data_IF_483472534118
#
_entry.id   IF_483472534118
#
_cell.length_a   1.000
_cell.length_b   1.000
_cell.length_c   1.000
_cell.angle_alpha   90.00
_cell.angle_beta   90.00
_cell.angle_gamma   90.00
#
_symmetry.space_group_name_H-M   'P 1'
#
loop_
_entity.id
_entity.type
_entity.pdbx_description
1 polymer ?
#
# COMPACT_ATOMS: atom_id res chain seq x y z
N UNK A 1 -15.09 18.27 15.90
CA UNK A 1 -15.35 17.24 15.07
C UNK A 1 -14.93 17.35 13.53
N UNK A 2 -14.66 16.19 12.95
CA UNK A 2 -13.93 15.65 11.54
C UNK A 2 -15.48 16.05 10.74
N UNK A 3 -15.24 17.28 9.55
CA UNK A 3 -15.68 17.69 8.59
C UNK A 3 -16.49 16.46 7.56
N UNK A 4 -15.28 14.93 7.76
CA UNK A 4 -15.88 14.15 7.45
C UNK A 4 -16.48 13.01 7.87
N UNK A 5 -17.32 12.15 7.28
CA UNK A 5 -18.07 11.13 7.45
C UNK A 5 -18.31 9.61 6.91
N UNK A 6 -18.99 8.45 7.20
CA UNK A 6 -18.61 7.44 6.62
C UNK A 6 -18.88 7.43 5.21
N UNK A 7 -19.83 8.50 4.83
CA UNK A 7 -20.50 8.73 3.08
C UNK A 7 -19.60 9.71 2.21
N UNK A 8 -18.66 10.51 3.21
CA UNK A 8 -17.88 11.19 1.93
C UNK A 8 -16.92 10.44 1.08
N UNK A 9 -17.13 11.05 -0.17
CA UNK A 9 -16.31 10.49 -1.48
C UNK A 9 -14.75 11.21 -1.26
N UNK A 10 -13.92 10.29 -1.80
CA UNK A 10 -12.52 10.51 -1.90
C UNK A 10 -12.68 12.37 -2.88
N UNK A 11 -13.65 12.30 -3.83
CA UNK A 11 -13.54 13.61 -4.41
C UNK A 11 -13.71 14.73 -3.27
N UNK A 12 -15.07 14.79 -2.29
CA UNK A 12 -15.07 15.68 -1.70
C UNK A 12 -14.02 15.79 -0.39
N UNK A 13 -12.95 14.65 -0.46
CA UNK A 13 -12.31 15.01 0.65
C UNK A 13 -11.08 15.76 -0.11
N UNK A 14 -10.94 15.84 -1.70
CA UNK A 14 -9.88 16.26 -2.52
C UNK A 14 -10.38 17.59 -2.77
N UNK A 15 -11.90 18.15 -2.80
CA UNK A 15 -12.13 19.69 -3.27
C UNK A 15 -11.28 20.42 -2.47
N UNK A 16 -10.83 21.05 -3.41
CA UNK A 16 -9.33 22.45 -3.60
C UNK A 16 -8.34 22.10 -3.29
N UNK A 17 -7.94 20.96 -3.20
CA UNK A 17 -6.97 20.11 -3.41
C UNK A 17 -6.37 19.81 -4.51
N UNK A 18 -4.49 20.63 -4.64
CA UNK A 18 -4.22 20.33 -5.88
C UNK A 18 -2.73 19.52 -5.95
N UNK A 19 -2.52 18.85 -6.35
CA UNK A 19 -1.79 17.25 -6.85
C UNK A 19 -0.92 17.84 -8.15
N UNK A 20 -0.62 18.89 -8.80
CA UNK A 20 -0.14 19.05 -10.01
C UNK A 20 1.81 19.30 -9.28
N UNK A 21 2.40 18.42 -10.39
CA UNK A 21 3.68 18.07 -10.35
C UNK A 21 3.84 17.32 -9.39
N UNK A 22 2.74 16.36 -8.04
CA UNK A 22 2.95 15.64 -7.52
C UNK A 22 3.35 13.86 -8.17
N UNK A 23 4.38 13.18 -7.64
CA UNK A 23 4.48 11.89 -8.12
C UNK A 23 3.80 11.15 -6.95
N UNK A 24 3.04 9.94 -7.09
CA UNK A 24 2.57 9.18 -6.18
C UNK A 24 2.55 7.52 -6.52
N UNK A 25 3.06 7.31 -5.47
CA UNK A 25 3.53 5.48 -5.97
C UNK A 25 2.17 5.00 -5.53
N UNK A 26 1.36 3.58 -6.06
CA UNK A 26 0.09 3.39 -5.41
C UNK A 26 0.36 1.88 -5.46
N UNK A 27 0.97 0.75 -4.57
CA UNK A 27 0.89 -0.33 -4.52
C UNK A 27 -0.38 -1.18 -4.71
N UNK A 28 -0.92 -2.19 -5.08
CA UNK A 28 -1.98 -2.63 -5.12
C UNK A 28 -3.19 -1.96 -6.04
N UNK A 29 -2.60 -1.47 -6.85
CA UNK A 29 -3.52 -0.05 -8.08
C UNK A 29 -4.56 -0.98 -9.01
N UNK A 30 -4.57 -2.42 -8.48
CA UNK A 30 -5.23 -2.94 -9.85
C UNK A 30 -6.46 -3.23 -9.80
N UNK A 31 -7.31 -2.59 -8.46
CA UNK A 31 -8.41 -2.74 -8.03
C UNK A 31 -8.86 -2.28 -6.61
N UNK A 32 -10.32 -2.13 -6.40
CA UNK A 32 -10.54 -1.32 -4.81
C UNK A 32 -10.10 0.07 -4.60
N UNK A 33 -9.31 0.18 -2.99
CA UNK A 33 -9.47 0.79 -2.97
C UNK A 33 -7.70 1.96 -3.53
N UNK A 34 -7.23 1.13 -3.95
CA UNK A 34 -5.67 0.89 -4.81
C UNK A 34 -5.97 1.69 -6.39
N UNK A 35 -7.16 1.44 -6.50
CA UNK A 35 -7.44 1.61 -8.77
C UNK A 35 -8.17 3.19 -8.12
N UNK A 36 -9.29 3.06 -7.70
CA UNK A 36 -9.97 4.36 -6.64
C UNK A 36 -8.69 5.95 -6.19
N UNK A 37 -7.84 5.38 -5.45
CA UNK A 37 -6.84 6.52 -4.88
C UNK A 37 -5.87 6.75 -6.25
N UNK A 38 -5.60 5.79 -7.54
CA UNK A 38 -5.16 6.40 -8.38
C UNK A 38 -5.98 7.83 -9.27
N UNK A 39 -7.40 7.06 -9.63
CA UNK A 39 -8.68 8.02 -10.26
C UNK A 39 -8.66 9.18 -9.30
N UNK A 40 -8.85 9.18 -7.58
CA UNK A 40 -9.05 10.36 -6.95
C UNK A 40 -7.82 11.43 -7.23
N UNK A 41 -6.66 10.89 -6.97
CA UNK A 41 -5.10 11.96 -7.40
C UNK A 41 -5.25 12.18 -8.50
N UNK A 42 -5.78 11.49 -9.48
CA UNK A 42 -5.02 11.78 -11.15
C UNK A 42 -5.82 13.06 -11.28
N UNK A 43 -7.46 13.57 -10.59
CA UNK A 43 -7.95 13.74 -11.15
C UNK A 43 -7.75 15.14 -10.53
N UNK A 44 -7.17 15.28 -9.52
CA UNK A 44 -6.29 16.58 -9.24
C UNK A 44 -4.94 16.74 -9.80
N UNK A 45 -4.22 16.12 -10.44
CA UNK A 45 -3.28 16.78 -11.37
C UNK A 45 -1.76 15.59 -11.30
N UNK A 46 -1.80 14.85 -10.61
CA UNK A 46 -0.83 13.80 -9.44
C UNK A 46 -0.01 12.64 -11.16
N UNK A 47 0.80 12.91 -11.31
CA UNK A 47 1.73 11.64 -11.86
C UNK A 47 1.68 10.76 -10.90
N UNK A 48 1.04 9.29 -11.21
CA UNK A 48 0.79 8.38 -10.70
C UNK A 48 1.38 7.08 -11.36
N UNK A 49 2.21 6.04 -10.22
CA UNK A 49 3.03 5.29 -10.54
C UNK A 49 1.76 3.88 -10.21
N UNK A 50 1.39 3.25 -10.54
CA UNK A 50 0.34 2.08 -10.36
C UNK A 50 1.59 0.58 -10.79
N UNK A 51 1.92 0.52 -9.61
CA UNK A 51 2.19 -0.87 -9.06
C UNK A 51 1.45 -2.05 -8.41
N UNK A 52 1.10 -3.26 -9.65
CA UNK A 52 0.38 -4.41 -9.25
C UNK A 52 1.19 -5.43 -9.82
N UNK A 53 1.09 -6.68 -9.07
CA UNK A 53 1.46 -7.72 -9.59
C UNK A 53 1.07 -8.59 -10.79
N UNK A 54 0.03 -8.11 -10.99
CA UNK A 54 -0.88 -8.27 -12.81
C UNK A 54 -0.92 -7.37 -13.26
N UNK A 55 0.12 -7.74 -14.79
CA UNK A 55 0.37 -6.58 -15.35
C UNK A 55 -1.34 -6.00 -15.96
N UNK A 56 -1.93 -7.68 -16.72
CA UNK A 56 -3.18 -7.10 -17.51
C UNK A 56 -4.07 -6.53 -16.55
N UNK A 57 -4.55 -7.04 -15.38
CA UNK A 57 -5.34 -6.24 -14.18
C UNK A 57 -5.05 -4.98 -14.10
N UNK A 58 -3.48 -4.79 -14.16
CA UNK A 58 -3.69 -3.40 -13.83
C UNK A 58 -3.42 -2.66 -14.68
N UNK A 59 -3.33 -3.14 -16.60
CA UNK A 59 -3.67 -2.29 -17.87
C UNK A 59 -5.63 -2.03 -17.88
N UNK A 60 -5.79 -2.79 -17.02
CA UNK A 60 -7.79 -2.67 -17.33
C UNK A 60 -7.98 -1.80 -16.06
N UNK A 61 -7.19 -1.79 -15.02
CA UNK A 61 -7.59 -0.71 -14.19
C UNK A 61 -7.23 0.89 -14.81
N UNK A 62 -6.19 0.78 -15.23
CA UNK A 62 -5.77 2.21 -15.78
C UNK A 62 -6.05 2.34 -16.64
N UNK A 63 -7.07 1.81 -17.95
CA UNK A 63 -7.99 2.07 -18.61
C UNK A 63 -8.94 2.96 -18.34
N UNK A 64 -10.01 2.09 -17.09
CA UNK A 64 -11.14 2.45 -16.08
C UNK A 64 -10.64 3.65 -15.63
N UNK A 65 -9.37 4.05 -15.08
CA UNK A 65 -9.01 5.35 -14.59
C UNK A 65 -9.28 6.35 -15.46
N UNK A 66 -8.54 6.36 -17.00
CA UNK A 66 -8.26 7.33 -18.22
C UNK A 66 -9.93 7.57 -18.51
N UNK A 67 -10.80 6.50 -18.19
CA UNK A 67 -11.66 6.85 -19.07
C UNK A 67 -12.82 7.73 -17.56
N UNK A 68 -12.48 8.11 -16.91
CA UNK A 68 -13.36 8.90 -16.01
C UNK A 68 -12.09 9.75 -15.91
N UNK A 69 -10.72 10.13 -15.63
CA UNK A 69 -10.44 10.99 -15.79
C UNK A 69 -9.22 11.17 -17.16
N UNK A 70 -10.13 11.89 -18.22
CA UNK A 70 -9.25 12.09 -19.09
C UNK A 70 -7.95 12.78 -19.27
N UNK A 71 -7.09 12.21 -19.95
CA UNK A 71 -5.46 12.86 -19.86
C UNK A 71 -4.85 12.17 -18.65
N UNK A 72 -5.08 11.68 -17.66
CA UNK A 72 -4.53 11.42 -16.35
C UNK A 72 -2.71 10.46 -16.56
N UNK A 73 -2.04 11.07 -15.94
CA UNK A 73 -0.42 10.58 -15.93
C UNK A 73 -0.37 9.05 -15.39
N UNK A 74 -0.61 8.27 -15.83
CA UNK A 74 -0.73 7.16 -15.06
C UNK A 74 0.53 6.03 -15.72
N UNK A 75 1.62 5.77 -14.81
CA UNK A 75 2.90 4.74 -15.35
C UNK A 75 2.49 3.34 -14.45
N UNK A 76 2.53 2.29 -15.58
CA UNK A 76 2.05 0.96 -15.32
C UNK A 76 3.89 0.43 -14.90
N UNK A 77 3.91 -0.24 -14.16
CA UNK A 77 4.97 -1.25 -13.48
C UNK A 77 4.51 -2.66 -12.52
N UNK A 78 5.43 -3.35 -13.00
CA UNK A 78 4.54 -4.85 -12.36
C UNK A 78 5.91 -4.69 -11.36
N UNK A 79 4.86 -5.20 -9.54
CA UNK A 79 5.57 -5.36 -8.27
C UNK A 79 4.69 -6.20 -7.55
N UNK A 80 5.51 -7.65 -7.07
CA UNK A 80 5.62 -8.82 -6.38
C UNK A 80 5.20 -8.62 -5.19
N UNK A 81 4.78 -8.44 -4.00
CA UNK A 81 5.34 -8.30 -2.65
C UNK A 81 5.83 -9.65 -1.58
N UNK A 82 5.48 -10.80 -2.84
CA UNK A 82 5.71 -11.94 -2.30
C UNK A 82 7.14 -12.57 -2.64
N UNK A 83 7.81 -11.66 -3.13
CA UNK A 83 9.06 -11.91 -3.61
C UNK A 83 10.22 -10.64 -3.51
N UNK A 84 11.05 -10.87 -2.49
CA UNK A 84 11.87 -9.56 -2.26
C UNK A 84 12.81 -9.35 -3.73
N UNK A 85 13.22 -10.55 -4.38
CA UNK A 85 13.52 -10.12 -5.16
C UNK A 85 12.48 -8.81 -6.35
N UNK A 86 11.64 -8.86 -6.76
CA UNK A 86 11.03 -8.43 -7.69
C UNK A 86 11.06 -7.04 -6.62
N UNK A 87 10.50 -6.69 -5.00
CA UNK A 87 10.82 -5.30 -4.74
C UNK A 87 11.91 -4.86 -5.28
N UNK A 88 12.97 -5.62 -4.75
CA UNK A 88 14.74 -4.83 -5.61
C UNK A 88 14.06 -4.30 -6.72
N UNK A 89 14.16 -5.15 -7.45
CA UNK A 89 14.14 -5.01 -9.17
C UNK A 89 13.29 -3.70 -9.11
N UNK A 90 12.28 -3.81 -8.77
CA UNK A 90 10.93 -2.64 -9.04
C UNK A 90 11.75 -1.25 -8.09
N UNK A 91 12.22 -1.58 -6.97
CA UNK A 91 13.00 0.04 -6.12
C UNK A 91 14.19 0.30 -7.33
N UNK A 92 15.18 -0.28 -7.86
CA UNK A 92 16.34 -0.12 -8.51
C UNK A 92 16.01 0.34 -9.71
N UNK A 93 14.77 -0.20 -10.74
CA UNK A 93 14.13 0.41 -11.99
C UNK A 93 13.19 2.11 -11.24
N UNK A 94 12.73 2.11 -10.53
CA UNK A 94 12.41 3.42 -9.95
C UNK A 94 13.01 4.32 -9.92
N UNK A 95 14.12 4.15 -8.62
CA UNK A 95 15.12 5.23 -8.66
C UNK A 95 16.04 5.89 -9.75
N UNK A 96 15.87 4.71 -11.07
CA UNK A 96 16.66 4.53 -12.11
C UNK A 96 15.93 6.15 -13.10
N UNK A 97 14.63 6.03 -13.07
CA UNK A 97 13.70 6.59 -13.84
C UNK A 97 13.06 8.04 -13.21
N UNK A 98 13.44 7.77 -11.81
CA UNK A 98 12.28 9.13 -10.95
C UNK A 98 13.44 9.65 -9.96
N UNK A 99 13.55 10.77 -10.11
CA UNK A 99 14.74 11.42 -9.58
C UNK A 99 13.47 12.00 -8.08
N UNK A 100 12.29 11.60 -8.19
CA UNK A 100 11.31 12.01 -7.19
C UNK A 100 10.29 11.49 -6.77
N UNK A 101 9.61 11.30 -5.13
CA UNK A 101 8.17 10.61 -4.99
C UNK A 101 7.98 11.85 -3.52
N UNK A 102 6.78 11.77 -4.14
CA UNK A 102 6.10 12.99 -3.35
C UNK A 102 5.03 11.76 -1.88
N UNK A 103 4.64 10.71 -2.51
CA UNK A 103 3.48 10.19 -1.99
C UNK A 103 4.06 8.35 -2.36
N UNK A 104 4.12 7.61 -0.92
CA UNK A 104 4.58 6.37 -1.17
C UNK A 104 3.04 6.01 -0.56
N UNK A 105 2.14 5.25 -1.01
CA UNK A 105 0.64 4.34 -0.46
C UNK A 105 0.98 3.37 -0.67
N UNK A 106 0.92 2.30 0.21
CA UNK A 106 2.07 0.92 1.23
C UNK A 106 0.27 0.64 1.13
N UNK A 107 -0.64 0.14 -0.03
CA UNK A 107 -1.90 0.01 -0.30
C UNK A 107 -1.98 -1.53 -0.42
N UNK A 108 -0.90 -2.16 -1.06
CA UNK A 108 -1.46 -3.79 -1.52
C UNK A 108 -1.47 -4.95 -0.45
N UNK A 109 -2.31 -5.24 -0.45
CA UNK A 109 -2.62 -6.59 0.77
C UNK A 109 -3.38 -7.88 0.37
N UNK A 110 -3.21 -8.75 1.27
CA UNK A 110 -3.89 -10.36 1.23
C UNK A 110 -4.65 -9.84 2.37
N UNK A 111 -5.72 -10.92 2.63
CA UNK A 111 -6.62 -11.24 4.14
C UNK A 111 -7.51 -12.08 4.16
N UNK A 112 -7.22 -13.00 5.20
CA UNK A 112 -7.38 -14.45 5.57
C UNK A 112 -7.01 -15.15 4.69
N UNK A 113 -6.55 -15.22 3.95
CA UNK A 113 -5.62 -16.30 2.90
C UNK A 113 -5.18 -18.16 3.86
N UNK A 114 -5.61 -18.95 3.05
CA UNK A 114 -4.74 -20.15 3.59
C UNK A 114 -3.14 -19.89 3.76
N UNK A 115 -2.91 -21.39 4.88
CA UNK A 115 -1.76 -20.82 4.93
C UNK A 115 -0.70 -21.57 3.91
N UNK A 116 -0.01 -20.05 3.52
CA UNK A 116 1.24 -20.65 2.76
C UNK A 116 2.49 -19.52 3.02
N UNK A 117 3.66 -19.69 1.80
CA UNK A 117 4.65 -18.58 2.51
C UNK A 117 5.07 -17.67 0.77
N UNK A 118 5.86 -16.89 0.96
CA UNK A 118 6.20 -16.13 -0.07
C UNK A 118 7.32 -16.97 -0.53
N UNK A 119 7.83 -16.11 -1.82
CA UNK A 119 9.11 -16.93 -2.15
C UNK A 119 10.35 -16.95 -1.55
N UNK A 120 10.11 -15.88 -0.65
CA UNK A 120 11.67 -15.56 0.36
C UNK A 120 11.14 -16.84 1.53
N UNK A 121 9.96 -17.60 1.83
CA UNK A 121 9.48 -18.22 3.03
C UNK A 121 9.12 -17.25 4.29
N UNK A 122 8.57 -16.58 3.91
CA UNK A 122 7.76 -15.65 5.35
C UNK A 122 6.02 -16.14 4.48
N UNK A 123 5.52 -16.34 6.04
CA UNK A 123 4.32 -16.71 6.35
C UNK A 123 3.46 -15.33 4.96
N UNK A 124 2.04 -15.89 4.16
CA UNK A 124 1.78 -15.27 3.07
C UNK A 124 1.22 -13.75 3.35
N UNK A 125 0.40 -13.65 4.17
CA UNK A 125 -0.01 -11.98 5.01
C UNK A 125 0.95 -11.68 5.52
N UNK A 126 1.83 -11.45 6.57
CA UNK A 126 2.77 -11.29 6.81
C UNK A 126 3.48 -10.42 5.77
N UNK A 127 4.52 -11.57 4.95
CA UNK A 127 5.77 -11.33 3.65
C UNK A 127 4.95 -10.43 2.76
N UNK A 128 3.46 -10.45 2.05
CA UNK A 128 2.91 -9.83 1.35
C UNK A 128 2.94 -8.03 2.17
N UNK A 129 1.85 -8.32 3.11
CA UNK A 129 0.98 -6.86 3.67
C UNK A 129 2.62 -5.87 4.62
N UNK A 130 3.35 -6.73 4.73
CA UNK A 130 4.67 -6.36 5.66
C UNK A 130 5.59 -6.06 4.92
N UNK A 131 6.38 -6.95 5.06
CA UNK A 131 7.92 -7.30 4.74
C UNK A 131 8.03 -6.95 3.51
N UNK A 132 7.48 -7.08 2.28
CA UNK A 132 7.62 -6.47 1.14
C UNK A 132 7.57 -5.25 0.87
N UNK A 133 6.22 -4.23 1.77
CA UNK A 133 6.33 -2.99 1.89
C UNK A 133 7.52 -2.47 2.74
N UNK A 134 8.04 -3.36 3.81
CA UNK A 134 8.82 -2.89 4.98
C UNK A 134 10.37 -2.68 4.09
N UNK A 135 10.20 -3.56 3.10
CA UNK A 135 11.54 -3.48 1.77
C UNK A 135 11.29 -2.37 0.92
N UNK A 136 10.37 -2.49 0.55
CA UNK A 136 9.89 -1.76 -0.77
C UNK A 136 10.50 0.37 -0.40
N UNK A 137 9.85 0.57 0.65
CA UNK A 137 9.68 1.88 1.79
C UNK A 137 11.19 2.57 1.85
N UNK A 138 11.91 1.08 2.08
CA UNK A 138 13.54 1.32 3.17
C UNK A 138 14.00 1.66 1.47
N UNK A 139 13.99 1.02 1.02
CA UNK A 139 14.83 1.07 -0.69
C UNK A 139 14.48 2.32 -1.53
N UNK A 140 13.17 2.80 -0.94
CA UNK A 140 12.81 4.30 -1.36
C UNK A 140 13.25 5.11 -0.69
N UNK A 141 13.61 5.05 0.74
CA UNK A 141 13.55 6.26 1.70
C UNK A 141 14.51 7.11 1.05
N UNK A 142 15.68 7.13 0.47
CA UNK A 142 16.35 8.00 -0.26
C UNK A 142 15.55 9.47 -1.27
N UNK A 143 14.54 8.88 -1.67
CA UNK A 143 14.06 9.40 -3.10
C UNK A 143 13.01 9.73 -2.31
N UNK A 144 12.39 9.69 -1.18
CA UNK A 144 11.42 10.40 -0.15
C UNK A 144 12.38 11.35 0.36
N UNK A 145 13.39 11.12 1.32
CA UNK A 145 13.72 12.40 1.73
C UNK A 145 13.94 13.50 0.93
N UNK A 146 14.88 13.34 -0.10
CA UNK A 146 15.21 14.17 -1.10
C UNK A 146 14.15 14.87 -2.10
N UNK A 147 12.88 14.14 -1.47
CA UNK A 147 11.37 14.88 -2.07
C UNK A 147 10.64 15.44 -0.96
N UNK A 148 11.28 15.69 0.04
CA UNK A 148 11.06 16.10 1.45
C UNK A 148 10.07 17.84 1.01
N UNK A 149 8.83 18.14 1.20
CA UNK A 149 8.12 17.07 2.13
C UNK A 149 7.02 16.45 1.41
N UNK A 150 7.26 14.95 2.15
CA UNK A 150 6.87 13.78 1.51
C UNK A 150 5.99 12.89 2.07
N UNK A 151 5.62 11.96 2.04
CA UNK A 151 4.49 11.13 3.03
C UNK A 151 4.51 9.85 2.42
N UNK A 152 4.32 8.81 3.38
CA UNK A 152 4.63 7.30 3.58
C UNK A 152 3.22 7.32 4.21
N UNK A 153 2.04 6.29 3.45
CA UNK A 153 0.46 5.94 3.99
C UNK A 153 0.63 4.35 3.81
N UNK A 154 1.03 3.72 5.10
CA UNK A 154 0.61 2.24 5.32
C UNK A 154 -0.79 2.08 5.80
N UNK A 155 -1.50 0.80 4.54
CA UNK A 155 -2.50 0.27 4.58
C UNK A 155 -2.32 -0.52 6.11
N UNK A 156 -3.31 -0.01 7.65
CA UNK A 156 -3.20 -0.92 8.22
C UNK A 156 -5.08 -1.64 7.90
N UNK A 157 -5.38 -1.95 8.98
CA UNK A 157 -6.85 -2.56 9.25
C UNK A 157 -7.12 -2.49 11.00
N UNK A 158 -8.80 -2.65 11.41
CA UNK A 158 -9.24 -2.95 12.63
C UNK A 158 -8.48 -3.96 13.17
N UNK A 159 -8.48 -5.10 12.28
CA UNK A 159 -7.61 -6.23 12.42
C UNK A 159 -6.33 -5.90 13.47
N UNK A 160 -6.04 -5.33 13.27
CA UNK A 160 -4.80 -5.02 14.64
C UNK A 160 -5.15 -5.12 15.82
N UNK A 161 -6.26 -5.09 16.05
CA UNK A 161 -6.87 -4.90 17.73
C UNK A 161 -7.14 -6.32 18.12
N UNK A 162 -7.12 -7.48 16.66
CA UNK A 162 -7.43 -8.51 17.01
C UNK A 162 -6.35 -9.05 18.14
N UNK A 163 -4.91 -9.47 17.12
CA UNK A 163 -4.08 -9.58 18.30
C UNK A 163 -2.72 -8.65 17.91
N UNK A 164 -1.67 -8.75 18.60
CA UNK A 164 -0.24 -8.05 18.62
C UNK A 164 0.61 -8.73 17.34
N UNK A 165 1.79 -8.17 17.92
CA UNK A 165 2.54 -9.11 16.97
C UNK A 165 3.44 -9.93 17.98
N UNK A 166 3.18 -11.10 17.65
CA UNK A 166 3.91 -12.46 17.94
C UNK A 166 5.87 -12.38 17.90
N UNK A 167 6.46 -12.06 18.27
CA UNK A 167 7.98 -12.16 17.83
C UNK A 167 8.51 -12.84 17.79
N UNK A 168 7.85 -14.39 18.66
CA UNK A 168 8.91 -15.48 19.31
C UNK A 168 8.43 -16.40 17.96
N UNK A 169 7.38 -16.19 17.37
CA UNK A 169 6.61 -17.40 15.98
C UNK A 169 6.06 -16.53 15.35
N UNK A 170 6.55 -15.29 14.28
CA UNK A 170 5.87 -14.30 13.71
C UNK A 170 5.78 -15.71 12.42
N UNK A 171 5.87 -16.23 12.08
CA UNK A 171 5.67 -16.93 10.80
C UNK A 171 4.67 -18.49 11.25
N UNK A 172 3.94 -18.41 12.59
CA UNK A 172 3.19 -19.48 12.52
C UNK A 172 3.91 -21.10 12.44
N UNK A 173 4.97 -21.47 13.06
CA UNK A 173 5.90 -22.43 12.79
C UNK A 173 5.78 -23.42 14.12
N UNK A 174 5.34 -22.72 14.98
CA UNK A 174 4.67 -23.47 16.49
C UNK A 174 3.56 -23.44 16.63
N UNK A 175 2.53 -22.92 16.51
CA UNK A 175 1.56 -22.73 16.49
C UNK A 175 0.62 -22.94 15.53
N UNK A 176 -0.63 -22.98 15.67
CA UNK A 176 -1.89 -23.49 14.37
C UNK A 176 -2.00 -21.84 13.89
N UNK A 177 -2.58 -22.59 12.70
CA UNK A 177 -2.29 -20.95 11.64
C UNK A 177 -3.42 -20.83 12.28
N UNK A 178 -4.15 -19.43 11.90
CA UNK A 178 -5.60 -19.10 12.41
C UNK A 178 -5.02 -17.63 11.07
N UNK A 179 -6.43 -17.72 9.95
CA UNK A 179 -5.87 -16.51 9.14
C UNK A 179 -6.48 -15.29 9.24
N UNK A 180 -7.20 -15.24 10.23
CA UNK A 180 -7.13 -13.92 11.07
C UNK A 180 -6.63 -13.46 11.84
N UNK A 181 -5.59 -14.09 12.88
CA UNK A 181 -4.68 -13.81 13.64
C UNK A 181 -3.19 -13.56 12.61
N UNK A 182 -2.96 -14.18 11.49
CA UNK A 182 -2.19 -13.90 10.62
C UNK A 182 -2.59 -12.60 10.13
N UNK A 183 -3.74 -12.37 9.39
CA UNK A 183 -4.16 -11.34 9.18
C UNK A 183 -4.29 -10.03 10.10
N UNK A 184 -4.71 -10.03 11.14
CA UNK A 184 -4.38 -8.82 12.45
C UNK A 184 -2.79 -8.64 12.68
N UNK A 185 -1.95 -9.57 12.67
CA UNK A 185 -0.29 -9.38 13.41
C UNK A 185 -0.40 -9.18 12.31
N UNK A 186 0.07 -8.62 10.49
CA UNK A 186 0.28 -8.04 9.76
C UNK A 186 0.13 -6.68 9.98
N UNK A 187 -1.09 -6.28 10.04
CA UNK A 187 -1.49 -5.05 10.18
C UNK A 187 -1.53 -4.32 11.47
N UNK A 188 -0.86 -4.76 12.86
CA UNK A 188 -0.27 -4.56 13.85
C UNK A 188 1.09 -3.85 13.41
N UNK A 189 2.18 -5.01 12.39
CA UNK A 189 2.84 -4.64 12.00
C UNK A 189 3.00 -3.68 11.53
N UNK A 190 2.38 -3.12 10.38
CA UNK A 190 2.07 -2.18 9.35
C UNK A 190 1.84 -0.96 10.19
N UNK A 191 0.80 -1.01 11.43
CA UNK A 191 0.93 0.04 11.96
C UNK A 191 2.17 0.76 13.08
N UNK A 192 3.21 -0.36 13.49
CA UNK A 192 4.60 -0.10 14.47
C UNK A 192 5.10 0.52 13.71
N UNK A 193 5.20 -0.04 12.42
CA UNK A 193 5.88 0.42 11.05
C UNK A 193 5.88 1.91 10.83
N UNK A 194 4.75 2.14 10.10
CA UNK A 194 4.42 3.47 10.16
C UNK A 194 4.69 4.48 11.37
N UNK A 195 4.40 3.90 12.68
CA UNK A 195 4.73 4.87 13.79
C UNK A 195 6.57 5.31 13.76
N UNK A 196 7.10 3.86 13.71
CA UNK A 196 8.49 4.15 14.03
C UNK A 196 9.61 4.75 13.03
N UNK A 197 8.32 4.56 11.39
CA UNK A 197 9.18 5.25 10.59
C UNK A 197 8.98 6.84 10.60
N UNK A 198 7.58 7.26 11.14
CA UNK A 198 7.35 8.59 11.00
C UNK A 198 8.69 9.60 12.54
N UNK A 199 8.34 8.47 13.89
CA UNK A 199 9.33 8.62 14.17
C UNK A 199 10.72 8.88 13.97
N UNK A 200 11.58 8.36 12.62
CA UNK A 200 12.61 8.29 12.75
C UNK A 200 12.91 9.66 11.58
N UNK A 201 12.21 10.11 10.82
CA UNK A 201 12.13 10.51 9.64
C UNK A 201 11.33 12.11 9.42
N UNK A 202 10.57 12.23 10.72
CA UNK A 202 9.29 13.58 10.35
C UNK A 202 10.71 15.01 10.64
N UNK A 203 11.33 14.97 11.48
CA UNK A 203 12.51 15.97 11.21
C UNK A 203 12.74 16.28 9.51
N UNK A 204 13.43 15.12 9.59
CA UNK A 204 13.55 15.55 7.61
C UNK A 204 12.63 15.37 6.57
N UNK A 205 11.84 15.97 7.11
CA UNK A 205 10.40 16.10 6.04
C UNK A 205 9.50 15.08 5.63
N UNK A 206 9.56 13.73 5.52
CA UNK A 206 9.05 12.45 5.78
C UNK A 206 7.81 11.91 6.91
N UNK A 207 6.50 12.64 6.55
CA UNK A 207 5.82 12.08 7.49
C UNK A 207 4.95 10.42 7.40
N UNK A 208 4.91 10.01 8.29
CA UNK A 208 4.52 8.84 8.06
C UNK A 208 3.09 8.29 8.88
N UNK A 209 1.84 7.52 7.88
CA UNK A 209 0.76 7.43 8.31
C UNK A 209 0.57 6.29 8.51
N UNK A 210 -0.09 5.46 9.57
CA UNK A 210 -0.99 4.04 9.64
C UNK A 210 -2.71 4.58 9.62
N UNK A 211 -3.07 3.97 8.51
CA UNK A 211 -4.38 4.18 8.39
C UNK A 211 -5.61 2.98 7.71
N UNK A 212 -6.32 3.19 8.65
CA UNK A 212 -7.83 1.65 8.91
C UNK A 212 -8.65 2.31 7.55
N UNK A 213 -8.97 1.91 6.71
CA UNK A 213 -10.34 2.77 5.56
C UNK A 213 -11.46 2.43 5.47
N UNK A 214 -11.72 1.93 7.12
CA UNK A 214 -12.72 1.37 6.87
C UNK A 214 -13.38 0.24 6.43
N UNK A 215 -15.05 -0.45 6.79
CA UNK A 215 -15.57 -1.70 6.05
C UNK A 215 -15.44 -1.23 4.47
N UNK A 216 -14.72 -1.79 3.41
CA UNK A 216 -15.33 -1.23 2.33
C UNK A 216 -14.90 -2.85 1.29
N UNK A 217 -15.98 -2.46 0.90
CA UNK A 217 -16.28 -4.12 -0.13
C UNK A 217 -15.28 -4.29 -1.45
N UNK A 218 -13.97 -4.86 -1.42
CA UNK A 218 -13.68 -5.47 -2.22
C UNK A 218 -13.14 -6.10 -2.98
N UNK A 219 -12.07 -6.99 -3.64
CA UNK A 219 -11.63 -7.95 -3.54
C UNK A 219 -10.58 -8.75 -2.71
N UNK A 220 -10.21 -7.65 -1.61
CA UNK A 220 -9.47 -7.89 -0.52
C UNK A 220 -9.82 -9.89 0.21
N UNK A 221 -11.57 -9.33 0.44
CA UNK A 221 -12.15 -10.21 0.90
C UNK A 221 -12.60 -11.51 0.05
N UNK A 222 -11.90 -11.79 -0.76
CA UNK A 222 -12.24 -12.98 -1.64
C UNK A 222 -12.19 -14.21 -0.92
N UNK A 223 -11.35 -14.71 -0.17
CA UNK A 223 -11.16 -15.92 0.87
C UNK A 223 -11.93 -15.96 2.13
N UNK A 224 -12.65 -14.83 2.34
CA UNK A 224 -13.75 -15.14 3.23
C UNK A 224 -14.94 -15.57 2.66
N UNK A 225 -15.40 -16.04 1.86
CA UNK A 225 -16.57 -16.49 0.69
C UNK A 225 -16.33 -18.17 0.73
N UNK A 226 -15.51 -18.73 1.33
CA UNK A 226 -15.58 -20.36 1.13
C UNK A 226 -15.88 -20.77 2.38
N UNK A 227 -16.51 -20.71 3.44
CA UNK A 227 -17.55 -21.19 3.97
C UNK A 227 -19.11 -21.36 4.19
#
# INVERSE_FOLDING_TARGET
MSRYGADTTTDEVLEGIDFSGKRVLITGSSSGLGEESARALSAKGAAIIMAARDPQKNEAAAARVREKVPGADLELRTLDLCSLESVRGFAKGFLADHPRLDVLLDNAGVMCCPRGTTSDGFETQLGTNHIGHFLLTGLLAPVLLDSAPSRVVVLSSAAHLITGMDFDDPMFERRDYDPWQAYGQSKTANALFALELDRRLAEEGVSAYSVHPGRIVTELGRHMNEE
#
